data_IF_651274069371
#
_entry.id   IF_651274069371
#
_cell.length_a   1.000
_cell.length_b   1.000
_cell.length_c   1.000
_cell.angle_alpha   90.00
_cell.angle_beta   90.00
_cell.angle_gamma   90.00
#
_symmetry.space_group_name_H-M   'P 1'
#
loop_
_entity.id
_entity.type
_entity.pdbx_description
1 polymer ?
#
# COMPACT_ATOMS: atom_id res chain seq x y z
N UNK A 1 -61.64 -50.41 -1.22
CA UNK A 1 -60.58 -49.80 -0.32
C UNK A 1 -59.48 -49.44 -0.30
N UNK A 2 -59.15 -49.41 -1.93
CA UNK A 2 -57.80 -49.25 -2.57
C UNK A 2 -57.20 -47.30 -2.57
N UNK A 3 -58.40 -46.64 -2.92
CA UNK A 3 -58.31 -45.40 -3.11
C UNK A 3 -57.24 -44.62 -2.32
N UNK A 4 -57.33 -45.04 -0.44
CA UNK A 4 -56.41 -44.23 0.19
C UNK A 4 -55.22 -44.66 -0.22
N UNK A 5 -55.11 -45.66 0.03
CA UNK A 5 -53.75 -46.52 -0.24
C UNK A 5 -53.30 -45.99 -1.21
N UNK A 6 -53.45 -45.71 -2.23
CA UNK A 6 -52.70 -44.93 -3.63
C UNK A 6 -52.93 -43.42 -3.16
N UNK A 7 -53.11 -42.57 -2.33
CA UNK A 7 -53.01 -41.46 -2.21
C UNK A 7 -52.12 -41.14 -0.93
N UNK A 8 -51.72 -42.40 -0.27
CA UNK A 8 -50.73 -42.18 0.82
C UNK A 8 -49.43 -42.51 -0.24
N UNK A 9 -49.26 -43.56 -0.35
CA UNK A 9 -47.50 -44.08 -1.29
C UNK A 9 -47.30 -42.74 -2.52
N UNK A 10 -48.55 -42.15 -2.91
CA UNK A 10 -48.15 -40.84 -3.83
C UNK A 10 -47.30 -39.50 -3.09
N UNK A 11 -47.70 -39.48 -1.64
CA UNK A 11 -47.57 -38.56 -0.85
C UNK A 11 -46.41 -38.67 0.05
N UNK A 12 -46.12 -40.64 0.12
CA UNK A 12 -44.83 -40.57 0.70
C UNK A 12 -43.82 -40.38 -0.90
N UNK A 13 -44.31 -40.98 -1.82
CA UNK A 13 -43.13 -40.71 -2.85
C UNK A 13 -42.86 -39.56 -3.07
N UNK A 14 -44.08 -38.38 -2.98
CA UNK A 14 -43.73 -36.46 -3.02
C UNK A 14 -42.38 -36.40 -2.06
N UNK A 15 -42.91 -36.86 -0.98
CA UNK A 15 -42.14 -36.68 0.40
C UNK A 15 -39.98 -37.03 0.47
N UNK A 16 -40.10 -37.90 -0.09
CA UNK A 16 -38.63 -38.63 -0.35
C UNK A 16 -38.19 -37.46 -2.08
N UNK A 17 -39.18 -37.39 -2.67
CA UNK A 17 -38.75 -36.13 -3.95
C UNK A 17 -38.08 -34.87 -3.57
N UNK A 18 -39.29 -34.69 -2.54
CA UNK A 18 -38.82 -33.26 -2.03
C UNK A 18 -37.86 -33.32 -1.26
N UNK A 19 -37.42 -34.27 0.07
CA UNK A 19 -36.36 -34.50 0.76
C UNK A 19 -34.89 -34.48 0.16
N UNK A 20 -35.40 -35.35 -1.07
CA UNK A 20 -34.39 -35.72 -1.88
C UNK A 20 -33.39 -34.39 -2.41
N UNK A 21 -34.55 -33.44 -3.12
CA UNK A 21 -34.59 -32.48 -4.14
C UNK A 21 -33.98 -31.23 -3.29
N UNK A 22 -34.65 -30.46 -2.00
CA UNK A 22 -34.68 -29.87 -1.12
C UNK A 22 -33.94 -30.09 0.28
N UNK A 23 -33.35 -31.11 0.70
CA UNK A 23 -32.82 -31.42 1.87
C UNK A 23 -31.05 -31.75 1.55
N UNK A 24 -30.85 -30.65 0.15
CA UNK A 24 -29.61 -30.59 0.29
C UNK A 24 -29.08 -29.08 0.94
N UNK A 25 -30.03 -28.44 1.60
CA UNK A 25 -29.35 -27.58 2.36
C UNK A 25 -29.55 -27.61 3.72
N UNK A 26 -28.82 -28.02 4.30
CA UNK A 26 -27.52 -27.46 4.50
C UNK A 26 -26.36 -28.87 5.42
N UNK A 27 -25.66 -29.17 4.39
CA UNK A 27 -24.67 -30.02 5.11
C UNK A 27 -23.74 -28.94 5.22
N UNK A 28 -23.44 -27.88 6.32
CA UNK A 28 -22.40 -27.88 7.11
C UNK A 28 -21.89 -28.91 7.08
N UNK A 29 -20.69 -29.18 6.58
CA UNK A 29 -19.99 -30.15 6.50
C UNK A 29 -18.76 -29.29 8.05
N UNK A 30 -19.02 -29.61 8.96
CA UNK A 30 -18.35 -29.39 10.14
C UNK A 30 -17.45 -30.32 10.08
N UNK A 31 -16.33 -30.12 9.03
CA UNK A 31 -14.73 -30.67 9.36
C UNK A 31 -14.83 -30.45 10.92
N UNK A 32 -15.25 -31.72 11.29
CA UNK A 32 -14.87 -32.16 12.63
C UNK A 32 -13.30 -31.99 12.58
N UNK A 33 -12.35 -30.54 13.07
CA UNK A 33 -11.05 -30.71 12.80
C UNK A 33 -10.82 -31.40 14.44
N UNK A 34 -10.33 -32.44 13.91
CA UNK A 34 -10.00 -33.54 15.19
C UNK A 34 -8.78 -33.86 14.08
N UNK A 35 -7.26 -34.09 14.48
CA UNK A 35 -6.49 -34.01 14.41
C UNK A 35 -5.74 -33.01 13.64
N UNK A 36 -5.79 -31.42 14.24
CA UNK A 36 -5.10 -30.83 14.36
C UNK A 36 -3.35 -31.29 15.25
N UNK A 37 -3.13 -32.69 14.61
CA UNK A 37 -2.23 -32.68 15.09
C UNK A 37 -1.04 -31.52 15.95
N UNK A 38 -0.41 -32.28 16.93
CA UNK A 38 0.24 -31.28 18.10
C UNK A 38 1.70 -31.89 17.51
N UNK A 39 2.13 -31.31 15.93
CA UNK A 39 3.27 -31.62 15.52
C UNK A 39 3.84 -30.47 15.53
N UNK A 40 5.35 -30.04 16.66
CA UNK A 40 6.17 -29.50 16.29
C UNK A 40 6.65 -28.17 16.12
N UNK A 41 6.02 -27.37 16.97
CA UNK A 41 6.69 -26.13 17.32
C UNK A 41 8.27 -25.70 16.50
N UNK A 42 9.14 -26.70 16.75
CA UNK A 42 10.06 -26.81 16.98
C UNK A 42 10.73 -26.80 15.12
N UNK A 43 10.11 -27.01 14.51
CA UNK A 43 9.80 -27.52 12.82
C UNK A 43 8.98 -26.71 11.87
N UNK A 44 8.80 -25.56 12.35
CA UNK A 44 7.51 -24.76 11.50
C UNK A 44 8.27 -23.54 11.01
N UNK A 45 8.61 -24.07 9.45
CA UNK A 45 8.88 -23.74 8.27
C UNK A 45 7.75 -22.75 7.44
N UNK A 46 7.70 -21.17 7.80
CA UNK A 46 6.20 -20.94 6.98
C UNK A 46 6.84 -20.65 5.89
N UNK A 47 7.62 -20.82 5.08
CA UNK A 47 7.91 -20.89 3.72
C UNK A 47 7.19 -21.90 2.91
N UNK A 48 6.79 -22.78 3.64
CA UNK A 48 7.06 -24.31 3.38
C UNK A 48 5.06 -24.74 3.75
N UNK A 49 3.96 -23.70 4.18
CA UNK A 49 3.20 -24.03 4.53
C UNK A 49 2.32 -23.69 3.81
N UNK A 50 2.12 -24.90 3.61
CA UNK A 50 0.64 -25.38 2.28
C UNK A 50 -0.73 -25.14 3.32
N UNK A 51 -1.39 -23.97 2.78
CA UNK A 51 -2.67 -23.93 3.66
C UNK A 51 -3.89 -24.45 2.39
N UNK A 52 -5.27 -24.69 2.91
CA UNK A 52 -6.31 -25.00 1.38
C UNK A 52 -6.85 -23.97 1.66
N UNK A 53 -7.39 -23.02 0.84
CA UNK A 53 -8.24 -21.92 0.36
C UNK A 53 -9.30 -22.12 -0.52
N UNK A 54 -10.56 -22.20 0.06
CA UNK A 54 -11.45 -22.46 -1.25
C UNK A 54 -11.02 -23.67 -1.91
N UNK A 55 -10.65 -24.57 -1.15
CA UNK A 55 -10.47 -26.22 -1.90
C UNK A 55 -9.74 -26.58 -3.07
N UNK A 56 -8.95 -25.44 -2.59
CA UNK A 56 -7.26 -25.50 -3.52
C UNK A 56 -5.99 -25.33 -2.26
N UNK A 57 -4.97 -25.94 -2.72
CA UNK A 57 -3.62 -25.95 -1.94
C UNK A 57 -2.86 -25.38 -2.06
N UNK A 58 -2.68 -24.15 -2.17
CA UNK A 58 -1.82 -23.10 -2.03
C UNK A 58 -0.89 -22.69 -0.42
N UNK A 59 0.37 -22.38 -1.18
CA UNK A 59 1.66 -22.20 -0.47
C UNK A 59 1.21 -20.51 0.37
N UNK A 60 1.30 -20.64 1.75
CA UNK A 60 1.23 -19.62 2.19
C UNK A 60 1.83 -18.47 1.76
N UNK A 61 3.09 -18.42 1.66
CA UNK A 61 3.69 -17.01 0.51
C UNK A 61 3.53 -16.78 -0.39
N UNK A 62 2.01 -17.43 -0.98
CA UNK A 62 1.82 -16.85 -2.11
C UNK A 62 0.20 -16.32 -1.61
N UNK A 63 0.20 -15.63 -0.52
CA UNK A 63 -0.90 -15.24 -0.11
C UNK A 63 -1.01 -13.69 0.10
N UNK A 64 -0.40 -13.68 0.97
CA UNK A 64 0.65 -12.21 1.11
C UNK A 64 1.23 -11.62 0.58
N UNK A 65 2.03 -11.96 -0.42
CA UNK A 65 2.75 -11.12 -1.28
C UNK A 65 2.52 -9.81 -1.85
N UNK A 66 3.15 -8.64 -1.36
CA UNK A 66 2.73 -7.33 -1.65
C UNK A 66 2.83 -7.09 -3.29
N UNK A 67 1.41 -7.22 -4.26
CA UNK A 67 1.61 -6.79 -5.61
C UNK A 67 2.11 -5.38 -5.62
N UNK A 68 2.60 -5.04 -6.21
CA UNK A 68 3.24 -3.68 -7.33
C UNK A 68 2.58 -3.89 -8.31
N UNK A 69 1.85 -3.22 -8.53
CA UNK A 69 1.64 -2.69 -10.21
C UNK A 69 2.64 -1.72 -10.12
N UNK A 70 3.40 -1.52 -11.09
CA UNK A 70 4.84 -0.90 -11.71
C UNK A 70 3.88 -0.20 -12.46
N UNK A 71 3.03 0.84 -12.19
CA UNK A 71 2.83 1.88 -13.38
C UNK A 71 3.30 2.75 -13.93
N UNK A 72 4.04 2.20 -14.80
CA UNK A 72 4.70 3.41 -15.92
C UNK A 72 3.87 4.60 -16.47
N UNK A 73 4.86 5.48 -16.09
CA UNK A 73 3.86 7.04 -16.23
C UNK A 73 3.24 7.08 -17.93
N UNK A 74 4.14 6.48 -18.57
CA UNK A 74 3.45 6.49 -20.17
C UNK A 74 2.46 5.89 -20.61
N UNK A 75 1.81 4.90 -19.51
CA UNK A 75 0.89 3.81 -19.91
C UNK A 75 -0.53 4.53 -19.14
N UNK A 76 -0.67 5.30 -18.00
CA UNK A 76 -1.65 6.05 -17.16
C UNK A 76 -1.87 7.51 -16.97
N UNK A 77 -1.05 8.40 -17.71
CA UNK A 77 -0.82 9.49 -17.47
C UNK A 77 -1.74 10.40 -18.84
N UNK A 78 -2.87 10.88 -18.35
CA UNK A 78 -3.13 12.07 -19.80
C UNK A 78 -1.57 12.51 -20.46
N UNK A 79 -1.56 12.79 -21.67
CA UNK A 79 -0.59 13.45 -22.21
C UNK A 79 -1.75 14.49 -22.32
N UNK A 80 -1.12 15.92 -22.02
CA UNK A 80 -1.97 17.12 -22.60
C UNK A 80 -1.00 17.68 -23.43
N UNK A 81 -1.49 18.39 -24.69
CA UNK A 81 -0.82 19.23 -24.84
C UNK A 81 -1.03 20.93 -24.44
N UNK A 82 0.06 20.95 -24.92
CA UNK A 82 -0.17 23.08 -24.62
C UNK A 82 -1.18 23.55 -25.29
N UNK A 83 -1.29 23.14 -26.62
CA UNK A 83 -2.73 23.88 -26.95
C UNK A 83 -3.78 23.50 -26.51
N UNK A 84 -3.94 22.13 -25.64
CA UNK A 84 -5.17 21.74 -24.97
C UNK A 84 -5.82 23.21 -23.58
N UNK A 85 -4.83 23.94 -23.87
CA UNK A 85 -5.12 24.70 -22.32
C UNK A 85 -5.77 25.68 -23.16
N UNK A 86 -6.85 26.50 -22.00
CA UNK A 86 -7.92 27.85 -22.74
C UNK A 86 -5.96 28.72 -22.87
N UNK A 87 -6.54 30.24 -23.27
CA UNK A 87 -6.09 30.94 -23.19
C UNK A 87 -6.18 31.70 -22.32
N UNK A 88 -5.16 32.29 -21.87
CA UNK A 88 -5.11 33.02 -20.25
C UNK A 88 -5.85 34.32 -20.34
N UNK A 89 -6.65 34.73 -18.82
CA UNK A 89 -7.49 35.77 -18.88
C UNK A 89 -6.76 36.99 -19.19
N UNK A 90 -7.25 38.20 -19.79
CA UNK A 90 -6.52 39.45 -20.05
C UNK A 90 -5.87 40.06 -18.92
N UNK A 91 -6.82 39.89 -17.58
CA UNK A 91 -6.36 39.88 -16.01
C UNK A 91 -5.22 39.47 -16.07
N UNK A 92 -5.32 37.99 -15.60
CA UNK A 92 -4.43 37.63 -15.60
C UNK A 92 -2.80 37.64 -15.92
N UNK A 93 -2.90 37.89 -17.67
CA UNK A 93 -1.60 38.93 -18.39
C UNK A 93 -0.97 39.64 -17.76
N UNK A 94 -1.77 40.62 -17.71
CA UNK A 94 -1.60 42.07 -17.17
C UNK A 94 -0.48 41.90 -15.65
N UNK A 95 -1.31 40.78 -14.70
CA UNK A 95 -0.63 40.53 -13.25
C UNK A 95 0.66 39.79 -13.64
N UNK A 96 0.23 39.08 -14.46
CA UNK A 96 2.10 38.23 -15.08
C UNK A 96 3.27 39.06 -15.50
N UNK A 97 2.85 40.27 -16.26
CA UNK A 97 3.66 41.21 -16.81
C UNK A 97 3.64 42.15 -16.21
N UNK A 98 3.08 42.35 -14.76
CA UNK A 98 3.60 43.32 -13.87
C UNK A 98 4.54 42.60 -13.07
N UNK A 99 3.93 41.48 -12.51
CA UNK A 99 5.13 40.75 -11.66
C UNK A 99 6.28 40.57 -12.31
N UNK A 100 6.62 39.85 -13.54
CA UNK A 100 7.54 40.13 -14.63
C UNK A 100 8.78 41.38 -14.40
N UNK A 101 8.33 42.40 -14.73
CA UNK A 101 8.93 43.45 -14.51
C UNK A 101 9.44 44.18 -12.87
N UNK A 102 8.48 43.52 -12.21
CA UNK A 102 8.80 43.53 -10.58
C UNK A 102 10.38 42.25 -10.35
N UNK A 103 10.13 41.49 -10.88
CA UNK A 103 11.68 40.46 -10.49
C UNK A 103 12.53 40.69 -11.38
N UNK A 104 12.05 41.18 -12.18
CA UNK A 104 13.57 41.86 -13.05
C UNK A 104 14.32 43.15 -12.14
N UNK A 105 13.44 43.89 -11.47
CA UNK A 105 13.77 45.15 -10.46
C UNK A 105 15.01 44.45 -9.36
N UNK A 106 14.54 42.90 -9.13
CA UNK A 106 14.62 42.30 -7.95
C UNK A 106 15.72 41.27 -8.31
N UNK A 107 17.06 42.05 -8.87
CA UNK A 107 17.82 40.78 -9.82
C UNK A 107 18.91 40.10 -8.74
N UNK A 108 18.88 38.93 -8.57
CA UNK A 108 19.49 38.71 -7.31
C UNK A 108 21.11 38.78 -7.21
N UNK A 109 21.94 39.39 -8.52
CA UNK A 109 23.31 39.78 -8.47
C UNK A 109 23.40 41.12 -7.99
N UNK A 110 22.44 41.96 -8.25
CA UNK A 110 22.60 43.68 -7.82
C UNK A 110 22.15 43.52 -6.26
N UNK A 111 20.95 42.39 -5.52
CA UNK A 111 20.79 43.23 -4.21
C UNK A 111 21.43 42.39 -3.37
N UNK A 112 22.06 41.19 -3.46
CA UNK A 112 22.76 40.64 -2.24
C UNK A 112 23.25 41.61 -1.31
N UNK A 113 22.95 41.27 -0.36
CA UNK A 113 23.87 41.80 0.92
C UNK A 113 25.20 41.32 0.79
N UNK A 114 26.06 42.06 0.39
CA UNK A 114 27.48 41.69 0.37
C UNK A 114 27.71 40.85 2.25
N UNK A 115 27.49 40.36 2.28
CA UNK A 115 28.18 39.37 3.99
C UNK A 115 29.56 39.27 4.10
N UNK A 116 30.07 40.69 5.17
CA UNK A 116 31.06 40.83 5.02
C UNK A 116 31.72 39.43 6.05
N UNK A 117 32.40 38.78 5.75
CA UNK A 117 33.01 37.19 6.63
C UNK A 117 33.34 37.64 7.89
N UNK A 118 33.69 39.01 7.94
CA UNK A 118 34.47 39.28 9.17
C UNK A 118 33.40 39.69 10.22
N UNK A 119 32.21 39.52 9.87
CA UNK A 119 30.98 40.15 10.74
C UNK A 119 30.27 38.84 11.47
N UNK A 120 30.91 37.39 10.95
CA UNK A 120 30.72 36.33 11.98
C UNK A 120 31.58 36.28 13.35
N UNK A 121 30.98 36.09 14.37
CA UNK A 121 31.81 35.50 15.26
C UNK A 121 32.56 34.83 15.82
N UNK A 122 34.10 34.97 15.33
CA UNK A 122 35.13 34.04 15.63
C UNK A 122 34.48 32.96 16.39
N UNK A 123 34.32 31.04 16.25
CA UNK A 123 33.98 30.75 16.60
C UNK A 123 34.50 30.63 18.17
N UNK A 124 33.75 30.83 19.12
CA UNK A 124 34.10 30.61 20.49
C UNK A 124 34.92 29.57 21.18
N UNK A 125 36.65 30.17 21.92
CA UNK A 125 37.87 29.22 21.79
C UNK A 125 36.60 28.05 23.13
N UNK A 126 35.81 28.21 23.76
CA UNK A 126 35.18 26.77 23.77
C UNK A 126 34.84 25.55 23.17
N UNK A 127 34.03 26.07 21.45
CA UNK A 127 33.97 25.35 20.55
C UNK A 127 34.62 24.82 20.06
N UNK A 128 36.45 25.58 19.81
CA UNK A 128 37.14 25.07 19.37
C UNK A 128 37.86 23.57 20.30
N UNK A 129 37.72 23.62 21.81
CA UNK A 129 38.56 23.20 22.36
C UNK A 129 37.26 21.53 22.94
N UNK A 130 36.15 21.90 22.33
CA UNK A 130 35.38 20.98 22.21
C UNK A 130 35.58 20.09 20.87
N UNK A 131 35.83 20.44 19.89
CA UNK A 131 36.60 19.97 18.83
C UNK A 131 37.71 18.81 18.36
N UNK A 132 38.49 19.80 19.26
CA UNK A 132 39.70 19.10 19.50
C UNK A 132 40.13 18.03 20.26
N UNK A 133 39.14 17.95 21.47
CA UNK A 133 38.61 17.38 21.99
C UNK A 133 38.14 15.79 22.13
N UNK A 134 36.71 16.00 20.58
CA UNK A 134 36.74 15.06 19.65
C UNK A 134 37.41 13.98 18.84
N UNK A 135 38.12 15.15 18.58
CA UNK A 135 39.31 14.36 17.57
C UNK A 135 40.25 13.53 18.14
N UNK A 136 40.64 14.01 19.24
CA UNK A 136 40.94 13.13 20.52
C UNK A 136 41.03 12.01 20.75
N UNK A 137 39.72 11.96 20.69
CA UNK A 137 38.99 11.03 21.19
C UNK A 137 38.52 10.33 19.75
N UNK A 138 38.39 10.49 18.39
CA UNK A 138 38.66 9.23 17.67
C UNK A 138 40.18 8.76 17.24
N UNK A 139 41.21 9.62 17.35
CA UNK A 139 42.01 8.99 17.36
C UNK A 139 42.46 8.07 18.54
N UNK A 140 42.19 8.00 19.74
CA UNK A 140 42.27 6.70 20.55
C UNK A 140 41.31 5.72 20.24
N UNK A 141 40.46 5.65 19.61
CA UNK A 141 39.30 4.44 19.22
C UNK A 141 39.76 4.20 17.83
N UNK A 142 40.62 4.34 17.20
CA UNK A 142 41.42 3.59 16.21
C UNK A 142 42.99 2.91 16.51
#
# INVERSE_FOLDING_TARGET
MYPFFFKLLVLIGLYFLYKYSFSTESATTDMSNKDAKQDDKSNYDPENLIINMGGKQVPFSEINKPHNVVLEPKQHKPVVSADAFPDIEPEAKQREEELAAKRNILDPNIHKEQVNPDTFPDVEPEAKLREEQLEAERKKND
#
